data_IF_571831011173
#
_entry.id   IF_571831011173
#
_cell.length_a   1.000
_cell.length_b   1.000
_cell.length_c   1.000
_cell.angle_alpha   90.00
_cell.angle_beta   90.00
_cell.angle_gamma   90.00
#
_symmetry.space_group_name_H-M   'P 1'
#
loop_
_entity.id
_entity.type
_entity.pdbx_description
1 polymer ?
#
# COMPACT_ATOMS: atom_id res chain seq x y z
N UNK A 1 -7.73 -5.00 -10.62
CA UNK A 1 -8.08 -6.57 -11.49
C UNK A 1 -8.71 -7.82 -10.61
N UNK A 2 -8.01 -7.83 -9.32
CA UNK A 2 -8.74 -8.84 -8.81
C UNK A 2 -9.92 -8.40 -7.83
N UNK A 3 -10.40 -7.79 -7.53
CA UNK A 3 -11.57 -7.46 -6.54
C UNK A 3 -12.57 -7.14 -8.07
N UNK A 4 -13.75 -8.18 -7.12
CA UNK A 4 -15.26 -9.05 -7.49
C UNK A 4 -15.65 -6.90 -7.80
N UNK A 5 -16.25 -6.76 -8.85
CA UNK A 5 -17.04 -5.76 -9.24
C UNK A 5 -18.08 -5.50 -7.85
N UNK A 6 -18.74 -6.37 -7.98
CA UNK A 6 -19.95 -6.14 -6.69
C UNK A 6 -19.41 -6.24 -5.37
N UNK A 7 -18.55 -6.87 -5.24
CA UNK A 7 -18.00 -5.89 -4.15
C UNK A 7 -17.69 -4.64 -3.45
N UNK A 8 -17.27 -4.23 -4.60
CA UNK A 8 -16.39 -2.77 -4.67
C UNK A 8 -17.85 -2.12 -4.42
N UNK A 9 -18.94 -2.26 -4.91
CA UNK A 9 -20.40 -1.78 -5.17
C UNK A 9 -20.92 -1.60 -3.89
N UNK A 10 -20.58 -3.02 -2.99
CA UNK A 10 -21.43 -3.10 -1.77
C UNK A 10 -21.20 -2.03 -0.77
N UNK A 11 -19.66 -1.16 -1.05
CA UNK A 11 -19.26 -0.73 0.10
C UNK A 11 -19.62 0.99 -0.68
N UNK A 12 -20.63 0.81 -1.74
CA UNK A 12 -20.66 2.92 -2.10
C UNK A 12 -19.66 2.75 -2.96
N UNK A 13 -18.70 2.20 -3.43
CA UNK A 13 -17.72 2.56 -4.18
C UNK A 13 -18.10 2.30 -5.91
N UNK A 14 -17.82 3.03 -6.71
CA UNK A 14 -17.56 2.60 -8.20
C UNK A 14 -16.79 2.03 -8.98
N UNK A 15 -16.55 1.15 -9.14
CA UNK A 15 -15.84 0.19 -9.72
C UNK A 15 -14.91 1.16 -11.25
N UNK A 16 -14.05 1.09 -11.74
CA UNK A 16 -13.10 1.67 -12.85
C UNK A 16 -12.27 0.68 -13.45
N UNK A 17 -12.51 0.82 -15.03
CA UNK A 17 -12.03 -0.28 -15.62
C UNK A 17 -10.25 0.50 -15.87
N UNK A 18 -10.07 1.62 -15.97
CA UNK A 18 -8.63 2.29 -16.05
C UNK A 18 -8.58 3.04 -14.73
N UNK A 19 -7.77 3.16 -13.80
CA UNK A 19 -7.73 4.13 -12.93
C UNK A 19 -7.18 4.94 -13.13
N UNK A 20 -6.03 5.26 -14.38
CA UNK A 20 -5.45 6.11 -14.58
C UNK A 20 -6.53 7.16 -15.31
N UNK A 21 -7.39 6.96 -16.03
CA UNK A 21 -8.35 7.63 -16.63
C UNK A 21 -9.11 8.77 -15.92
N UNK A 22 -9.59 8.55 -14.63
CA UNK A 22 -9.36 9.26 -13.16
C UNK A 22 -8.63 10.03 -13.11
N UNK A 23 -7.35 9.92 -13.18
CA UNK A 23 -6.47 10.62 -12.09
C UNK A 23 -6.79 12.47 -12.67
N UNK A 24 -6.75 12.59 -13.55
CA UNK A 24 -7.07 14.28 -13.33
C UNK A 24 -8.74 14.69 -12.20
N UNK A 25 -9.31 13.53 -11.98
CA UNK A 25 -10.26 14.39 -11.47
C UNK A 25 -10.21 14.34 -9.84
N UNK A 26 -9.12 13.16 -9.59
CA UNK A 26 -9.79 12.59 -8.10
C UNK A 26 -8.45 13.47 -7.10
N UNK A 27 -9.15 13.96 -5.61
CA UNK A 27 -8.07 14.30 -4.96
C UNK A 27 -7.48 13.59 -4.03
N UNK A 28 -7.50 12.15 -3.78
CA UNK A 28 -6.74 11.40 -3.10
C UNK A 28 -6.46 10.20 -4.05
N UNK A 29 -5.19 9.85 -4.39
CA UNK A 29 -4.85 8.82 -4.55
C UNK A 29 -4.32 7.66 -3.05
N UNK A 30 -5.50 6.51 -2.83
CA UNK A 30 -4.80 5.61 -1.84
C UNK A 30 -4.50 4.64 -2.44
N UNK A 31 -2.94 4.08 -2.72
CA UNK A 31 -2.55 2.63 -2.51
C UNK A 31 -2.67 1.61 -1.31
N UNK A 32 -3.57 0.30 -2.05
CA UNK A 32 -3.86 -0.94 -1.13
C UNK A 32 -3.72 -2.14 -1.94
N UNK A 33 -3.17 -2.20 -3.19
CA UNK A 33 -2.88 -3.41 -3.75
C UNK A 33 -1.19 -4.04 -3.27
N UNK A 34 -1.29 -5.27 -3.60
CA UNK A 34 0.37 -6.05 -3.23
C UNK A 34 1.12 -5.78 -4.31
N UNK A 35 2.72 -5.40 -4.27
CA UNK A 35 3.18 -5.69 -4.81
C UNK A 35 3.50 -6.59 -5.80
N UNK A 36 3.49 -6.67 -7.19
CA UNK A 36 3.98 -7.63 -7.57
C UNK A 36 4.97 -7.08 -9.17
N UNK A 37 5.18 -7.73 -9.89
CA UNK A 37 5.89 -7.34 -11.36
C UNK A 37 4.66 -6.08 -12.11
N UNK A 38 3.30 -6.15 -12.24
CA UNK A 38 2.56 -5.32 -12.85
C UNK A 38 2.29 -3.85 -11.88
N UNK A 39 2.18 -3.78 -10.83
CA UNK A 39 2.25 -2.92 -9.47
C UNK A 39 3.58 -2.33 -8.99
N UNK A 40 4.29 -2.49 -9.61
CA UNK A 40 6.19 -2.14 -9.24
C UNK A 40 6.26 -1.30 -10.17
N UNK A 41 6.40 0.29 -9.66
CA UNK A 41 6.74 1.22 -10.53
C UNK A 41 5.40 1.62 -11.20
N UNK A 42 4.12 1.45 -10.77
CA UNK A 42 2.52 1.64 -11.60
C UNK A 42 2.47 2.64 -11.26
N UNK A 43 2.50 3.43 -10.17
CA UNK A 43 2.93 5.72 -9.98
C UNK A 43 4.00 5.76 -10.45
N UNK A 44 4.42 6.18 -11.66
CA UNK A 44 5.91 7.17 -12.03
C UNK A 44 4.86 8.72 -12.28
N UNK A 45 6.27 9.07 -12.99
CA UNK A 45 6.33 10.34 -13.40
C UNK A 45 4.84 10.76 -14.44
N UNK A 46 4.59 9.98 -15.30
CA UNK A 46 3.06 9.92 -16.14
C UNK A 46 1.84 10.05 -15.29
N UNK A 47 1.75 9.34 -13.78
CA UNK A 47 0.71 8.88 -13.41
C UNK A 47 0.52 10.50 -12.49
N UNK A 48 1.59 10.32 -11.61
CA UNK A 48 1.66 11.60 -10.87
C UNK A 48 1.64 13.00 -11.86
N UNK A 49 1.98 13.55 -13.02
CA UNK A 49 1.93 14.56 -13.85
C UNK A 49 0.37 14.64 -14.07
N UNK A 50 -0.40 13.22 -14.21
CA UNK A 50 -1.68 13.49 -14.74
C UNK A 50 -2.73 13.83 -13.40
N UNK A 51 -2.22 13.55 -12.09
CA UNK A 51 -2.94 14.43 -10.84
C UNK A 51 -3.33 16.13 -11.13
N UNK A 52 -4.57 16.04 -10.19
CA UNK A 52 -4.68 17.46 -9.68
C UNK A 52 -3.12 18.10 -8.98
N UNK A 53 -2.61 19.40 -9.01
CA UNK A 53 -1.89 19.56 -8.16
C UNK A 53 -2.07 20.53 -6.58
N UNK A 54 -3.79 20.19 -6.81
CA UNK A 54 -4.10 19.88 -5.44
C UNK A 54 -4.03 18.32 -4.81
N UNK A 55 -4.28 17.40 -5.07
CA UNK A 55 -4.23 16.19 -4.90
C UNK A 55 -3.15 15.48 -4.09
N UNK A 56 -3.34 14.40 -3.02
CA UNK A 56 -2.61 13.92 -2.43
C UNK A 56 -2.50 12.77 -3.10
N UNK A 57 -1.15 11.62 -2.63
CA UNK A 57 -0.94 10.28 -2.88
C UNK A 57 -0.29 9.46 -1.49
N UNK A 58 -1.46 8.48 -0.76
CA UNK A 58 -0.99 7.88 0.09
C UNK A 58 -0.52 6.18 -0.48
N UNK A 59 0.69 6.04 0.25
CA UNK A 59 1.08 4.41 0.02
C UNK A 59 1.53 4.04 1.47
N UNK A 60 0.07 2.96 2.17
CA UNK A 60 0.46 2.06 3.17
C UNK A 60 0.48 0.79 2.81
N UNK A 61 0.80 0.37 1.40
CA UNK A 61 0.56 -0.61 1.02
C UNK A 61 1.90 -1.60 0.68
N UNK A 62 2.79 -0.94 -0.16
CA UNK A 62 4.53 -1.69 0.07
C UNK A 62 5.36 -0.48 -1.00
N UNK A 63 6.68 -0.35 -0.87
CA UNK A 63 7.36 -0.06 -0.79
C UNK A 63 7.80 -0.20 -2.45
N UNK A 64 8.02 0.73 -3.85
CA UNK A 64 8.11 0.57 -4.98
C UNK A 64 7.19 0.42 -5.48
N UNK A 65 5.65 0.75 -5.20
CA UNK A 65 4.77 1.12 -5.73
C UNK A 65 4.79 2.24 -6.81
N UNK A 66 5.09 3.07 -5.93
CA UNK A 66 5.07 4.73 -6.25
C UNK A 66 6.72 4.24 -6.75
N UNK A 67 6.88 4.66 -7.50
CA UNK A 67 8.57 5.32 -7.69
C UNK A 67 8.80 6.48 -7.29
N UNK A 68 9.74 6.39 -5.92
CA UNK A 68 10.64 7.24 -5.02
C UNK A 68 10.82 8.52 -5.85
N UNK A 69 12.03 8.51 -6.89
CA UNK A 69 12.81 9.72 -7.39
C UNK A 69 11.61 10.10 -8.38
N UNK A 70 10.79 10.09 -9.05
CA UNK A 70 9.38 10.50 -9.68
C UNK A 70 8.63 11.20 -8.22
N UNK A 71 8.25 10.76 -7.58
CA UNK A 71 7.81 11.33 -6.27
C UNK A 71 8.14 12.16 -5.68
N UNK A 72 9.65 12.11 -5.40
CA UNK A 72 10.32 13.27 -5.11
C UNK A 72 10.41 14.24 -5.70
N UNK A 73 10.70 15.03 -7.09
CA UNK A 73 10.65 15.10 -7.92
C UNK A 73 9.33 16.27 -8.44
N UNK A 74 8.57 15.45 -8.28
CA UNK A 74 6.77 15.66 -8.30
C UNK A 74 6.79 16.81 -6.96
N UNK A 75 6.71 15.95 -5.84
CA UNK A 75 6.59 17.00 -4.81
C UNK A 75 7.40 18.53 -4.71
N UNK A 76 8.76 18.45 -4.79
CA UNK A 76 9.91 19.22 -5.13
C UNK A 76 9.37 20.25 -5.80
N UNK A 77 8.40 20.16 -7.29
CA UNK A 77 8.10 20.56 -8.16
C UNK A 77 6.85 21.61 -7.81
N UNK A 78 6.55 20.65 -6.57
CA UNK A 78 4.59 20.70 -6.58
C UNK A 78 3.97 20.97 -7.55
N UNK A 79 3.89 19.45 -7.64
CA UNK A 79 3.06 19.01 -9.28
C UNK A 79 1.85 17.98 -8.74
N UNK A 80 1.60 18.03 -6.94
CA UNK A 80 0.81 17.42 -6.65
C UNK A 80 1.05 18.44 -5.20
N UNK A 81 -0.36 18.16 -3.99
CA UNK A 81 0.07 18.95 -2.93
C UNK A 81 0.77 17.96 -2.16
N UNK A 82 0.90 17.35 -2.15
CA UNK A 82 1.62 15.93 -0.86
C UNK A 82 1.52 14.53 -0.86
N UNK A 83 2.33 13.73 -0.48
CA UNK A 83 2.08 12.46 -0.57
C UNK A 83 2.15 11.71 0.97
N UNK A 84 1.68 10.46 1.55
CA UNK A 84 1.64 10.23 2.74
C UNK A 84 2.26 8.57 2.75
N UNK A 85 3.79 8.18 2.84
CA UNK A 85 4.36 7.21 2.56
C UNK A 85 4.78 6.39 4.24
N UNK A 86 4.44 5.26 4.42
CA UNK A 86 4.71 4.26 5.17
C UNK A 86 6.08 3.12 4.89
N UNK A 87 5.45 2.38 3.81
CA UNK A 87 6.81 1.51 3.11
C UNK A 87 7.35 1.98 2.25
N UNK A 88 8.89 1.97 2.53
CA UNK A 88 9.43 2.61 1.77
C UNK A 88 10.55 1.20 0.77
N UNK A 89 11.14 1.87 -0.54
CA UNK A 89 11.98 1.22 -0.93
C UNK A 89 12.98 0.39 -0.44
N UNK A 90 13.45 0.68 -0.30
CA UNK A 90 14.56 0.27 1.10
C UNK A 90 14.07 0.61 2.67
N UNK A 91 14.13 -0.61 3.10
CA UNK A 91 13.69 -0.62 4.65
C UNK A 91 15.26 -1.43 5.67
N UNK A 92 14.97 -0.45 6.73
CA UNK A 92 14.42 0.63 7.35
C UNK A 92 15.00 1.99 6.11
N UNK A 93 14.53 3.22 6.60
CA UNK A 93 14.74 4.11 4.95
C UNK A 93 16.20 4.50 5.79
N UNK A 94 16.71 5.07 4.55
CA UNK A 94 18.19 5.77 5.01
C UNK A 94 17.90 7.35 5.45
N UNK A 95 18.64 7.70 6.81
CA UNK A 95 18.78 8.94 7.50
C UNK A 95 18.69 10.00 5.90
N UNK A 96 19.37 10.01 5.06
CA UNK A 96 19.53 10.77 3.77
C UNK A 96 18.76 10.66 2.73
N UNK A 97 17.16 10.01 2.94
CA UNK A 97 16.16 9.79 1.75
C UNK A 97 15.88 10.79 2.03
N UNK A 98 16.26 11.58 0.64
CA UNK A 98 15.94 12.91 -0.07
C UNK A 98 14.48 13.48 0.27
N UNK A 99 13.14 12.43 0.29
CA UNK A 99 12.21 12.70 0.89
C UNK A 99 12.09 13.18 1.94
N UNK A 100 12.81 12.62 3.15
CA UNK A 100 12.73 13.48 4.14
C UNK A 100 13.26 14.65 4.13
N UNK A 101 13.56 15.93 2.94
CA UNK A 101 14.05 17.04 3.11
C UNK A 101 12.54 17.94 3.02
N UNK A 102 11.54 17.38 2.55
CA UNK A 102 10.63 17.89 1.87
C UNK A 102 8.88 18.16 2.89
N UNK A 103 8.77 19.24 2.68
CA UNK A 103 7.46 19.91 3.99
C UNK A 103 5.98 19.31 3.57
N UNK A 104 5.96 18.93 2.28
CA UNK A 104 4.67 18.17 2.30
C UNK A 104 5.03 16.86 1.41
N UNK A 105 5.55 15.81 2.48
CA UNK A 105 5.24 14.81 2.74
C UNK A 105 5.13 13.90 4.14
N UNK A 106 4.32 13.61 4.33
CA UNK A 106 4.41 12.42 5.71
C UNK A 106 4.76 11.07 5.76
N UNK A 107 5.87 10.64 6.48
CA UNK A 107 6.15 9.71 6.67
C UNK A 107 6.12 9.07 7.85
N UNK A 108 5.83 7.13 7.28
CA UNK A 108 5.94 6.77 9.01
C UNK A 108 7.11 5.27 8.67
N UNK A 109 7.22 4.89 9.70
CA UNK A 109 7.97 3.23 9.57
C UNK A 109 8.08 2.38 9.37
N UNK A 110 6.97 2.15 8.34
CA UNK A 110 6.32 1.15 8.07
C UNK A 110 5.35 0.23 8.82
N UNK A 111 4.33 1.04 9.66
CA UNK A 111 3.60 1.07 10.65
C UNK A 111 1.93 1.26 10.78
N UNK A 112 1.52 1.85 9.76
CA UNK A 112 0.41 2.11 9.60
C UNK A 112 -0.81 0.81 9.63
N UNK A 113 -0.27 -0.01 9.74
CA UNK A 113 -1.16 -1.59 10.11
C UNK A 113 -0.53 -1.70 11.77
N UNK A 114 0.02 -1.03 12.62
CA UNK A 114 0.27 -1.28 13.85
C UNK A 114 -0.47 -1.04 14.95
N UNK A 115 -1.42 -1.56 15.22
CA UNK A 115 -2.05 -0.81 16.58
C UNK A 115 -1.92 -1.92 17.45
N UNK A 116 -2.32 -1.37 18.81
CA UNK A 116 -3.02 -1.98 20.12
C UNK A 116 -3.38 -2.94 19.60
N UNK A 117 -4.81 -3.23 19.18
CA UNK A 117 -5.57 -4.56 18.52
C UNK A 117 -4.94 -5.07 17.48
N UNK A 118 -4.27 -5.03 16.37
CA UNK A 118 -3.83 -5.71 15.97
C UNK A 118 -2.48 -6.68 16.08
N UNK A 119 -1.62 -6.16 16.72
CA UNK A 119 -0.50 -6.65 17.65
C UNK A 119 -1.10 -7.64 18.59
N UNK A 120 -2.11 -7.50 19.22
CA UNK A 120 -2.61 -8.28 20.15
C UNK A 120 -3.26 -9.17 19.20
N UNK A 121 -3.85 -9.22 18.20
CA UNK A 121 -4.50 -10.13 17.19
C UNK A 121 -3.96 -10.67 16.78
N UNK A 122 -2.74 -10.36 15.93
CA UNK A 122 -1.87 -11.27 15.51
C UNK A 122 -1.04 -12.38 16.37
N UNK A 123 -0.92 -11.85 17.25
CA UNK A 123 -0.03 -12.56 18.39
C UNK A 123 -1.00 -13.79 18.87
N UNK A 124 -1.92 -13.33 18.77
CA UNK A 124 -3.12 -14.79 19.22
C UNK A 124 -3.12 -15.62 18.00
N UNK A 125 -3.43 -14.89 17.24
CA UNK A 125 -3.81 -16.16 15.73
C UNK A 125 -2.44 -16.89 15.70
N UNK A 126 -1.44 -16.12 15.94
CA UNK A 126 0.21 -16.72 15.49
C UNK A 126 0.01 -18.03 16.64
N UNK A 127 -0.34 -18.10 17.75
CA UNK A 127 -0.20 -18.84 18.86
C UNK A 127 -1.21 -19.84 18.95
N UNK A 128 -2.21 -19.55 18.49
CA UNK A 128 -3.51 -20.08 18.47
C UNK A 128 -3.03 -21.20 16.79
N UNK A 129 -2.62 -20.73 16.09
CA UNK A 129 -2.39 -21.58 14.85
C UNK A 129 -0.99 -22.67 15.12
N UNK A 130 -0.17 -22.53 16.12
CA UNK A 130 0.61 -23.13 16.29
C UNK A 130 0.20 -24.48 17.53
N UNK A 131 -1.07 -24.08 18.32
CA UNK A 131 -1.63 -24.94 19.08
C UNK A 131 -2.35 -25.87 18.37
N UNK A 132 -2.93 -25.54 17.22
CA UNK A 132 -3.56 -25.85 16.44
C UNK A 132 -3.00 -27.19 15.55
N UNK A 133 -1.93 -26.46 15.46
CA UNK A 133 -1.18 -27.62 14.30
C UNK A 133 -0.84 -28.62 15.59
N UNK A 134 -0.23 -28.66 16.69
CA UNK A 134 -0.12 -29.69 17.18
C UNK A 134 -1.30 -30.67 17.75
N UNK A 135 -2.77 -30.10 17.69
CA UNK A 135 -3.93 -30.82 18.03
C UNK A 135 -4.80 -31.28 16.83
N UNK A 136 -3.31 -31.25 15.52
CA UNK A 136 -4.27 -32.02 14.31
C UNK A 136 -5.63 -31.04 13.57
N UNK A 137 -5.98 -29.79 14.06
CA UNK A 137 -7.29 -28.75 14.05
C UNK A 137 -6.87 -27.39 13.14
N UNK A 138 -5.79 -27.42 12.77
CA UNK A 138 -4.90 -26.03 11.63
C UNK A 138 -5.86 -25.99 10.84
N UNK A 139 -6.61 -24.53 10.63
CA UNK A 139 -7.18 -24.47 9.52
C UNK A 139 -6.33 -24.00 8.13
N UNK A 140 -6.68 -24.61 7.48
CA UNK A 140 -5.88 -24.80 6.14
C UNK A 140 -5.64 -23.34 5.19
N UNK A 141 -6.91 -22.35 5.69
CA UNK A 141 -7.14 -21.19 5.21
C UNK A 141 -5.86 -20.23 6.01
N UNK A 142 -5.28 -20.56 6.76
CA UNK A 142 -4.18 -19.88 7.30
C UNK A 142 -2.60 -20.44 7.38
N UNK A 143 -2.59 -21.26 6.48
CA UNK A 143 -1.51 -21.88 5.50
C UNK A 143 -1.35 -21.60 4.08
N UNK A 144 -0.19 -21.32 3.66
CA UNK A 144 0.36 -20.63 2.81
C UNK A 144 0.75 -21.32 1.76
N UNK A 145 1.10 -22.98 2.53
CA UNK A 145 1.16 -23.94 0.89
C UNK A 145 0.72 -25.11 1.46
N UNK A 146 -0.67 -25.13 1.75
CA UNK A 146 -1.18 -26.44 1.73
C UNK A 146 -0.50 -27.64 1.52
N UNK A 147 -0.37 -27.55 0.20
CA UNK A 147 -0.01 -28.73 -0.51
C UNK A 147 1.49 -29.83 0.75
N UNK A 148 1.96 -29.39 1.17
CA UNK A 148 2.81 -29.97 2.24
C UNK A 148 2.16 -30.51 3.35
N UNK A 149 1.06 -30.73 3.71
CA UNK A 149 0.70 -31.00 4.95
C UNK A 149 -0.26 -32.52 4.38
N UNK A 150 0.22 -32.81 3.08
CA UNK A 150 -0.47 -34.08 2.17
C UNK A 150 0.52 -35.02 3.31
#
# INVERSE_FOLDING_TARGET
>A
PYVVQDGIRTVGATPVDDWRSNLGEIDFLSINCMKNKETNGMVAAAELAAMKKTAYVVNTARGGIIDEVALYDTLKSKGIAGAGIDPFVVEPAMADNPLFQLENIIVSPHSAGVTEESVFRMGQIAAQNVVDCFDDKLDLANVINPEVLK
#
